data_IF_479807267881
#
_entry.id   IF_479807267881
#
_cell.length_a   1.000
_cell.length_b   1.000
_cell.length_c   1.000
_cell.angle_alpha   90.00
_cell.angle_beta   90.00
_cell.angle_gamma   90.00
#
_symmetry.space_group_name_H-M   'P 1'
#
loop_
_entity.id
_entity.type
_entity.pdbx_description
1 polymer ?
#
# COMPACT_ATOMS: atom_id res chain seq x y z
N UNK A 1 37.60 -3.88 -50.85
CA UNK A 1 37.42 -3.37 -49.78
C UNK A 1 36.09 -4.55 -49.54
N UNK A 2 36.89 -5.61 -48.35
CA UNK A 2 36.31 -6.83 -47.54
C UNK A 2 35.81 -5.92 -46.39
N UNK A 3 34.75 -6.20 -46.39
CA UNK A 3 34.01 -5.92 -44.97
C UNK A 3 34.00 -7.20 -44.32
N UNK A 4 34.57 -6.87 -42.98
CA UNK A 4 34.52 -7.88 -41.64
C UNK A 4 32.97 -8.56 -41.48
N UNK A 5 32.42 -9.50 -42.00
CA UNK A 5 31.69 -9.82 -41.41
C UNK A 5 31.58 -10.63 -39.97
N UNK A 6 32.60 -11.03 -39.99
CA UNK A 6 33.21 -11.27 -38.62
C UNK A 6 32.99 -10.56 -37.42
N UNK A 7 33.81 -9.54 -38.06
CA UNK A 7 33.48 -8.23 -36.65
C UNK A 7 32.56 -7.73 -36.34
N UNK A 8 31.02 -7.44 -37.39
CA UNK A 8 29.96 -7.33 -37.49
C UNK A 8 29.03 -8.66 -36.25
N UNK A 9 29.66 -9.78 -36.51
CA UNK A 9 29.07 -11.11 -36.02
C UNK A 9 29.00 -11.08 -34.72
N UNK A 10 30.56 -10.65 -34.24
CA UNK A 10 31.17 -10.79 -32.72
C UNK A 10 30.61 -9.56 -32.47
N UNK A 11 30.30 -7.96 -33.09
CA UNK A 11 29.54 -7.36 -31.91
C UNK A 11 28.14 -7.52 -32.03
N UNK A 12 27.40 -8.53 -32.87
CA UNK A 12 25.83 -9.17 -32.88
C UNK A 12 26.28 -9.47 -31.31
N UNK A 13 26.95 -10.83 -31.48
CA UNK A 13 26.86 -11.84 -30.03
C UNK A 13 27.02 -10.90 -29.17
N UNK A 14 28.09 -10.18 -28.65
CA UNK A 14 28.44 -9.27 -27.42
C UNK A 14 26.75 -8.64 -27.65
N UNK A 15 26.25 -7.75 -28.26
CA UNK A 15 24.91 -7.18 -28.19
C UNK A 15 24.23 -7.96 -27.15
N UNK A 16 23.67 -9.30 -27.92
CA UNK A 16 22.89 -10.67 -27.78
C UNK A 16 23.57 -10.79 -25.76
N UNK A 17 24.89 -11.05 -25.79
CA UNK A 17 25.20 -11.42 -24.28
C UNK A 17 24.73 -10.20 -23.23
N UNK A 18 24.88 -9.05 -23.59
CA UNK A 18 24.31 -7.91 -22.58
C UNK A 18 22.86 -7.89 -22.65
N UNK A 19 22.00 -8.17 -23.51
CA UNK A 19 20.71 -8.19 -23.37
C UNK A 19 20.21 -9.32 -22.17
N UNK A 20 20.60 -10.44 -22.94
CA UNK A 20 20.88 -11.86 -21.70
C UNK A 20 21.12 -11.60 -20.45
N UNK A 21 22.22 -10.79 -20.07
CA UNK A 21 22.70 -10.41 -18.79
C UNK A 21 21.34 -9.52 -18.07
N UNK A 22 21.21 -8.55 -18.91
CA UNK A 22 20.05 -7.25 -18.01
C UNK A 22 18.69 -8.06 -18.34
N UNK A 23 18.61 -9.67 -19.14
CA UNK A 23 17.22 -9.98 -18.70
C UNK A 23 17.41 -10.98 -17.65
N UNK A 24 18.29 -11.52 -16.97
CA UNK A 24 18.58 -12.44 -16.12
C UNK A 24 18.70 -11.65 -14.63
N UNK A 25 19.47 -10.40 -14.79
CA UNK A 25 19.15 -9.55 -13.84
C UNK A 25 17.78 -8.85 -13.51
N UNK A 26 17.13 -8.75 -14.42
CA UNK A 26 15.41 -8.21 -13.95
C UNK A 26 15.38 -9.04 -13.30
N UNK A 27 15.12 -10.73 -13.76
CA UNK A 27 14.68 -11.93 -13.17
C UNK A 27 14.81 -12.05 -11.73
N UNK A 28 16.33 -11.92 -11.60
CA UNK A 28 16.51 -11.92 -10.50
C UNK A 28 16.14 -10.97 -9.08
N UNK A 29 15.99 -9.73 -9.65
CA UNK A 29 15.59 -9.05 -8.80
C UNK A 29 13.80 -8.89 -8.53
N UNK A 30 13.50 -9.34 -9.57
CA UNK A 30 11.81 -10.32 -9.72
C UNK A 30 11.55 -11.06 -8.60
N UNK A 31 12.37 -12.28 -8.31
CA UNK A 31 12.13 -12.93 -7.92
C UNK A 31 13.01 -12.63 -6.45
N UNK A 32 13.80 -11.58 -6.29
CA UNK A 32 14.04 -11.15 -4.63
C UNK A 32 12.82 -10.16 -3.88
N UNK A 33 12.27 -9.96 -4.86
CA UNK A 33 11.35 -8.76 -4.77
C UNK A 33 10.03 -9.36 -4.37
N UNK A 34 9.88 -10.82 -4.56
CA UNK A 34 8.46 -11.74 -4.18
C UNK A 34 8.47 -11.50 -2.79
N UNK A 35 9.01 -12.03 -1.99
CA UNK A 35 8.95 -12.46 -0.56
C UNK A 35 8.56 -10.73 0.56
N UNK A 36 9.40 -9.23 -0.17
CA UNK A 36 8.79 -8.47 0.09
C UNK A 36 7.56 -7.59 -0.06
N UNK A 37 7.47 -8.23 -0.98
CA UNK A 37 5.67 -7.91 -1.46
C UNK A 37 4.76 -8.61 -1.21
N UNK A 38 5.22 -9.92 -0.72
CA UNK A 38 4.32 -10.84 0.20
C UNK A 38 4.35 -9.95 1.42
N UNK A 39 5.35 -10.27 2.50
CA UNK A 39 5.31 -9.19 3.28
C UNK A 39 4.83 -7.93 3.63
N UNK A 40 4.93 -6.95 2.33
CA UNK A 40 3.63 -5.55 2.08
C UNK A 40 2.56 -5.82 2.34
N UNK A 41 2.35 -7.14 1.57
CA UNK A 41 0.83 -7.48 1.41
C UNK A 41 0.11 -7.56 3.12
N UNK A 42 0.86 -8.82 3.81
CA UNK A 42 0.33 -9.60 4.87
C UNK A 42 0.38 -7.82 5.86
N UNK A 43 1.44 -7.20 5.76
CA UNK A 43 1.79 -6.28 6.70
C UNK A 43 0.40 -4.98 6.13
N UNK A 44 0.04 -4.91 5.36
CA UNK A 44 -1.15 -3.62 5.28
C UNK A 44 -2.43 -4.44 4.84
N UNK A 45 -2.43 -5.91 5.12
CA UNK A 45 -3.91 -6.80 5.27
C UNK A 45 -4.11 -6.44 6.44
N UNK A 46 -3.03 -6.79 7.50
CA UNK A 46 -3.38 -6.70 9.42
C UNK A 46 -3.06 -5.67 9.86
N UNK A 47 -3.02 -4.65 9.13
CA UNK A 47 -2.77 -2.79 9.53
C UNK A 47 -4.21 -2.66 10.45
N UNK A 48 -3.94 -1.98 11.59
CA UNK A 48 -4.29 -1.52 12.56
C UNK A 48 -4.18 -0.24 12.53
N UNK A 49 -5.11 0.82 12.01
CA UNK A 49 -4.57 1.89 12.26
C UNK A 49 -4.74 2.61 13.85
N UNK A 50 -5.00 2.14 14.75
CA UNK A 50 -4.89 2.42 16.64
C UNK A 50 -4.21 2.46 17.20
N UNK A 51 -3.97 1.51 18.12
CA UNK A 51 -2.57 1.54 19.35
C UNK A 51 -1.36 0.57 18.23
N UNK A 52 -0.56 1.49 18.35
CA UNK A 52 1.09 0.93 17.85
C UNK A 52 1.03 1.15 16.40
N UNK A 53 0.16 1.96 15.82
CA UNK A 53 0.23 2.41 14.20
C UNK A 53 1.42 3.07 13.23
N UNK A 54 2.50 3.75 14.06
CA UNK A 54 3.24 4.35 13.60
C UNK A 54 4.25 3.68 13.28
N UNK A 55 4.80 2.82 14.32
CA UNK A 55 5.96 2.04 13.54
C UNK A 55 5.63 0.57 12.51
N UNK A 56 4.52 0.45 12.70
CA UNK A 56 4.19 -0.70 11.79
C UNK A 56 4.29 0.07 9.87
N UNK A 57 3.42 1.44 10.54
CA UNK A 57 3.18 2.32 9.13
C UNK A 57 4.54 2.68 8.42
N UNK A 58 5.15 2.93 9.48
CA UNK A 58 6.66 3.56 9.23
C UNK A 58 7.45 2.09 8.29
N UNK A 59 7.40 1.20 8.55
CA UNK A 59 7.93 -0.21 7.93
C UNK A 59 7.32 -0.27 6.68
N UNK A 60 5.83 -0.50 6.58
CA UNK A 60 5.07 -0.29 5.37
C UNK A 60 5.73 0.82 4.45
N UNK A 61 5.69 1.97 4.54
CA UNK A 61 6.50 2.78 3.80
C UNK A 61 8.46 2.72 3.45
N UNK A 62 8.84 1.97 4.33
CA UNK A 62 9.95 1.55 4.21
C UNK A 62 10.25 0.51 3.04
N UNK A 63 9.03 -0.50 2.93
CA UNK A 63 9.00 -1.63 1.78
C UNK A 63 8.57 -0.80 0.42
N UNK A 64 7.68 0.22 0.52
CA UNK A 64 7.19 0.72 -0.58
C UNK A 64 8.24 1.17 -0.95
N UNK A 65 9.48 2.57 -0.08
CA UNK A 65 10.36 2.93 -1.01
C UNK A 65 11.09 2.15 -1.38
N UNK A 66 11.56 1.31 -0.98
CA UNK A 66 12.13 0.03 -1.25
C UNK A 66 11.53 -0.34 -3.01
N UNK A 67 10.63 -0.81 -3.16
CA UNK A 67 10.34 -1.11 -4.53
C UNK A 67 10.58 0.41 -5.29
N UNK A 68 10.10 1.21 -4.97
CA UNK A 68 10.50 2.96 -5.70
C UNK A 68 11.78 2.61 -6.36
N UNK A 69 12.96 2.66 -5.36
CA UNK A 69 14.03 2.50 -5.33
C UNK A 69 14.83 1.65 -6.42
N UNK A 70 14.38 0.10 -6.34
CA UNK A 70 14.29 -0.67 -6.89
C UNK A 70 14.00 -0.11 -8.69
N UNK A 71 12.60 0.46 -8.72
CA UNK A 71 12.53 1.66 -10.04
C UNK A 71 13.89 2.45 -10.36
N UNK A 72 14.03 3.07 -9.72
CA UNK A 72 14.71 4.74 -9.81
C UNK A 72 15.89 3.96 -10.06
N UNK A 73 16.71 2.97 -9.62
CA UNK A 73 18.07 3.01 -9.92
C UNK A 73 18.33 2.08 -11.34
N UNK A 74 16.83 1.58 -11.68
CA UNK A 74 16.88 0.68 -13.32
C UNK A 74 16.29 1.23 -13.97
N UNK A 75 15.52 2.89 -13.75
CA UNK A 75 14.87 3.49 -14.59
C UNK A 75 15.26 3.67 -15.89
N UNK A 76 16.40 3.21 -16.75
CA UNK A 76 16.48 3.34 -17.85
C UNK A 76 15.50 2.01 -18.68
N UNK A 77 15.42 1.04 -17.95
CA UNK A 77 14.88 -0.56 -18.34
C UNK A 77 13.52 -0.31 -17.99
N UNK A 78 12.56 -0.58 -18.95
CA UNK A 78 11.29 0.06 -19.12
C UNK A 78 10.44 -1.46 -18.16
N UNK A 79 11.11 -2.39 -17.95
CA UNK A 79 10.58 -3.14 -17.28
C UNK A 79 10.43 -3.32 -15.74
N UNK A 80 11.82 -2.40 -15.04
CA UNK A 80 11.64 -2.51 -13.91
C UNK A 80 10.43 -1.17 -13.50
N UNK A 81 9.34 -0.69 -14.26
CA UNK A 81 8.45 0.38 -14.01
C UNK A 81 7.43 -0.61 -12.88
N UNK A 82 6.95 -1.72 -13.58
CA UNK A 82 6.33 -2.72 -12.71
C UNK A 82 6.36 -2.27 -11.01
N UNK A 83 8.08 -2.13 -10.84
CA UNK A 83 8.24 -1.76 -8.75
C UNK A 83 7.55 -0.99 -8.56
N UNK A 84 7.40 0.33 -9.26
CA UNK A 84 6.85 1.81 -9.25
C UNK A 84 5.52 1.32 -8.82
N UNK A 85 5.22 0.77 -10.05
CA UNK A 85 3.57 0.58 -10.28
C UNK A 85 2.52 -0.53 -8.66
N UNK A 86 3.83 -1.35 -8.29
CA UNK A 86 3.76 -2.45 -7.39
C UNK A 86 3.60 -1.26 -6.13
N UNK A 87 4.98 -0.09 -5.92
CA UNK A 87 4.88 0.89 -4.94
C UNK A 87 3.33 1.53 -4.78
N UNK A 88 3.09 1.55 -5.82
CA UNK A 88 1.72 2.96 -5.71
C UNK A 88 0.84 2.53 -5.44
N UNK A 89 0.37 1.11 -5.59
CA UNK A 89 -0.66 0.50 -5.40
C UNK A 89 -0.75 0.17 -4.05
N UNK A 90 0.12 -0.05 -3.78
CA UNK A 90 0.14 -0.65 -2.02
C UNK A 90 -0.15 0.60 -0.86
N UNK A 91 0.72 1.74 -1.40
CA UNK A 91 0.57 3.25 -0.79
C UNK A 91 -1.08 3.70 -1.15
N UNK A 92 -1.58 3.67 -2.33
CA UNK A 92 -2.94 3.81 -2.36
C UNK A 92 -3.95 2.66 -1.25
N UNK A 93 -3.63 1.60 -1.47
CA UNK A 93 -4.20 0.54 -0.66
C UNK A 93 -4.44 0.94 0.75
N UNK A 94 -2.90 1.19 1.02
CA UNK A 94 -2.52 1.36 2.62
C UNK A 94 -3.46 3.06 3.01
N UNK A 95 -3.46 3.81 2.40
CA UNK A 95 -4.48 4.96 2.28
C UNK A 95 -5.89 4.79 2.28
N UNK A 96 -6.69 3.64 1.69
CA UNK A 96 -7.99 2.82 1.61
C UNK A 96 -8.00 2.48 2.68
N UNK A 97 -7.09 1.88 3.74
CA UNK A 97 -7.72 1.24 4.68
C UNK A 97 -7.35 1.78 5.99
N UNK A 98 -6.89 2.88 6.03
CA UNK A 98 -6.93 4.13 6.86
C UNK A 98 -7.89 5.07 6.76
N UNK A 99 -8.40 5.19 5.70
CA UNK A 99 -9.94 6.05 5.31
C UNK A 99 -10.99 5.02 5.64
N UNK A 100 -10.97 3.44 5.11
CA UNK A 100 -12.09 2.48 5.84
C UNK A 100 -12.07 2.44 7.52
N UNK A 101 -11.17 2.46 8.05
CA UNK A 101 -11.13 2.52 9.11
C UNK A 101 -11.48 3.77 10.25
N UNK A 102 -11.34 4.65 9.63
CA UNK A 102 -11.64 5.88 10.15
C UNK A 102 -13.37 6.02 9.69
N UNK A 103 -13.67 6.12 9.12
CA UNK A 103 -14.88 6.01 8.69
C UNK A 103 -15.93 4.98 9.97
N UNK A 104 -15.46 3.50 9.42
CA UNK A 104 -15.86 2.86 10.49
C UNK A 104 -15.73 3.10 12.11
N UNK A 105 -14.65 3.94 12.28
CA UNK A 105 -14.65 4.75 13.76
C UNK A 105 -15.82 5.44 14.17
N UNK A 106 -15.90 6.07 13.10
CA UNK A 106 -16.38 7.39 13.36
C UNK A 106 -18.62 7.34 13.16
N UNK A 107 -18.78 5.88 12.39
CA UNK A 107 -20.12 5.04 12.78
C UNK A 107 -20.19 4.56 14.06
N UNK A 108 -19.45 4.02 14.66
CA UNK A 108 -19.71 3.64 15.85
C UNK A 108 -19.67 4.55 16.87
N UNK A 109 -18.73 5.99 16.96
CA UNK A 109 -19.00 6.84 17.61
C UNK A 109 -20.35 7.64 17.63
N UNK A 110 -20.73 7.86 16.26
CA UNK A 110 -22.31 8.13 15.92
C UNK A 110 -23.12 7.69 16.28
N UNK A 111 -23.49 6.24 16.77
CA UNK A 111 -24.09 5.04 16.73
C UNK A 111 -24.19 5.35 18.02
N UNK A 112 -22.90 5.58 19.55
CA UNK A 112 -23.30 6.12 20.85
C UNK A 112 -23.88 7.20 20.97
N UNK A 113 -23.34 8.05 20.12
CA UNK A 113 -23.88 9.48 20.42
C UNK A 113 -25.40 9.82 20.53
N UNK A 114 -25.83 8.96 19.30
CA UNK A 114 -27.12 9.01 18.85
C UNK A 114 -28.37 8.16 20.42
N UNK A 115 -27.47 6.95 20.84
CA UNK A 115 -27.82 6.26 21.93
C UNK A 115 -28.13 7.05 23.36
N UNK A 116 -26.79 7.29 22.99
CA UNK A 116 -26.84 8.32 24.73
C UNK A 116 -28.11 9.82 24.45
N UNK A 117 -28.18 10.42 23.17
CA UNK A 117 -29.32 11.04 22.71
C UNK A 117 -30.73 10.71 22.96
N UNK A 118 -31.22 9.66 22.36
CA UNK A 118 -32.38 8.93 22.99
C UNK A 118 -32.65 8.55 24.34
N UNK A 119 -32.12 8.14 25.04
CA UNK A 119 -32.10 7.37 26.25
C UNK A 119 -31.88 9.17 26.86
N UNK A 120 -31.38 10.36 26.79
CA UNK A 120 -31.03 11.48 27.06
C UNK A 120 -33.04 12.34 26.93
N UNK A 121 -33.67 12.02 25.89
CA UNK A 121 -34.29 12.81 25.53
C UNK A 121 -35.46 12.06 26.21
N UNK A 122 -35.57 10.50 26.14
CA UNK A 122 -36.98 10.07 26.96
C UNK A 122 -36.94 10.16 28.71
N UNK A 123 -35.70 10.34 29.22
CA UNK A 123 -35.73 10.77 30.50
C UNK A 123 -36.29 12.10 30.84
N UNK A 124 -36.21 13.11 29.73
CA UNK A 124 -36.97 14.31 29.71
C UNK A 124 -38.40 14.28 29.96
N UNK A 125 -38.51 13.38 28.64
CA UNK A 125 -40.39 12.93 28.43
C UNK A 125 -40.36 12.63 29.79
N UNK A 126 -40.28 11.83 30.46
CA UNK A 126 -40.59 11.13 31.56
C UNK A 126 -40.78 12.17 33.07
N UNK A 127 -39.69 13.10 33.17
CA UNK A 127 -39.79 13.65 33.95
C UNK A 127 -40.89 14.61 33.60
N UNK A 128 -41.02 15.32 32.75
CA UNK A 128 -42.26 16.18 32.15
C UNK A 128 -43.34 15.72 32.45
N UNK A 129 -43.75 14.58 32.09
CA UNK A 129 -45.04 13.68 32.49
C UNK A 129 -45.12 13.17 33.48
N UNK A 130 -44.33 13.05 34.83
CA UNK A 130 -44.30 12.88 36.19
C UNK A 130 -44.90 14.86 36.60
N UNK A 131 -43.74 15.49 35.85
CA UNK A 131 -44.16 17.03 36.65
C UNK A 131 -45.25 17.58 36.23
N UNK A 132 -46.18 16.76 35.30
CA UNK A 132 -47.41 17.11 35.04
C UNK A 132 -48.70 16.28 35.87
N UNK A 133 -48.60 15.30 36.64
CA UNK A 133 -49.32 14.52 37.54
C UNK A 133 -48.89 15.25 38.83
N UNK A 134 -48.25 16.12 39.34
CA UNK A 134 -48.47 16.39 40.32
C UNK A 134 -49.00 17.80 40.64
N UNK A 135 -50.05 18.38 39.56
CA UNK A 135 -50.88 19.71 39.20
C UNK A 135 -51.95 19.12 39.23
#
# INVERSE_FOLDING_TARGET
FMWNSDFKMFEQKEFVKIKMNRIKDFQQEQAESQLPVDSLFRKIETFEPGVYAQYEEDDIHYLINNLRNTYERNSWDKRYKLFMHIADFYAMWLSDRKQLWSIGQNISLFKANLEECEIGLQKKEEDLRSGTKNK
#
